data_IF_863806933651
#
_entry.id   IF_863806933651
#
_cell.length_a   1.000
_cell.length_b   1.000
_cell.length_c   1.000
_cell.angle_alpha   90.00
_cell.angle_beta   90.00
_cell.angle_gamma   90.00
#
_symmetry.space_group_name_H-M   'P 1'
#
loop_
_entity.id
_entity.type
_entity.pdbx_description
1 polymer ?
#
# COMPACT_ATOMS: atom_id res chain seq x y z
N UNK A 1 -19.73 32.44 -2.39
CA UNK A 1 -20.44 31.94 -1.24
C UNK A 1 -19.76 31.22 -0.64
N UNK A 2 -18.92 30.57 -1.37
CA UNK A 2 -17.97 29.37 -0.37
C UNK A 2 -16.32 29.69 -0.30
N UNK A 3 -16.07 30.68 -1.26
CA UNK A 3 -14.78 31.50 -0.74
C UNK A 3 -15.23 32.80 -0.16
N UNK A 4 -16.23 33.05 -0.11
CA UNK A 4 -16.50 34.47 0.87
C UNK A 4 -16.24 34.05 2.15
N UNK A 5 -16.93 32.93 2.58
CA UNK A 5 -16.48 32.23 4.08
C UNK A 5 -15.59 31.57 3.96
N UNK A 6 -14.47 30.82 3.31
CA UNK A 6 -13.57 30.34 3.89
C UNK A 6 -12.57 30.13 3.03
N UNK A 7 -11.55 31.13 3.88
CA UNK A 7 -10.29 31.92 3.23
C UNK A 7 -9.21 30.72 2.52
N UNK A 8 -9.55 29.12 2.03
CA UNK A 8 -8.61 28.37 1.84
C UNK A 8 -9.34 27.64 0.36
N UNK A 9 -8.83 27.96 -0.57
CA UNK A 9 -9.39 27.40 -2.49
C UNK A 9 -10.49 26.20 -2.04
N UNK A 10 -11.84 25.68 -2.51
CA UNK A 10 -12.25 24.64 -2.44
C UNK A 10 -11.82 23.08 -3.01
N UNK A 11 -10.92 22.89 -2.17
CA UNK A 11 -10.22 21.16 -1.96
C UNK A 11 -11.35 20.43 -2.08
N UNK A 12 -11.41 19.14 -3.30
CA UNK A 12 -12.54 18.25 -3.22
C UNK A 12 -12.22 17.48 -1.94
N UNK A 13 -11.37 16.82 -1.56
CA UNK A 13 -10.73 16.81 -0.19
C UNK A 13 -11.23 16.78 1.16
N UNK A 14 -11.76 18.18 1.40
CA UNK A 14 -12.36 19.30 2.56
C UNK A 14 -14.10 18.10 2.29
N UNK A 15 -14.62 18.42 1.26
CA UNK A 15 -16.07 17.94 0.89
C UNK A 15 -16.25 16.02 1.23
N UNK A 16 -15.20 15.54 1.21
CA UNK A 16 -15.04 14.58 1.25
C UNK A 16 -14.82 13.93 2.45
N UNK A 17 -13.76 14.82 3.60
CA UNK A 17 -13.45 14.78 5.14
C UNK A 17 -14.68 14.58 6.00
N UNK A 18 -15.97 15.88 5.04
CA UNK A 18 -17.28 15.99 6.00
C UNK A 18 -18.16 14.85 5.75
N UNK A 19 -18.35 14.58 4.80
CA UNK A 19 -19.50 13.76 3.70
C UNK A 19 -18.98 12.12 4.49
N UNK A 20 -17.66 11.88 4.42
CA UNK A 20 -17.66 10.26 4.64
C UNK A 20 -18.29 9.64 5.91
N UNK A 21 -18.43 10.58 6.95
CA UNK A 21 -19.29 9.99 8.18
C UNK A 21 -20.67 10.14 8.28
N UNK A 22 -21.13 10.47 6.96
CA UNK A 22 -22.78 10.58 7.15
C UNK A 22 -23.53 9.38 7.25
N UNK A 23 -24.52 9.16 7.92
CA UNK A 23 -25.18 7.99 8.60
C UNK A 23 -25.30 7.23 6.77
N UNK A 24 -26.00 7.93 5.55
CA UNK A 24 -26.36 7.30 4.44
C UNK A 24 -25.26 6.49 3.91
N UNK A 25 -23.65 6.87 4.06
CA UNK A 25 -22.61 6.15 3.79
C UNK A 25 -22.17 5.50 4.71
N UNK A 26 -22.24 5.08 6.02
CA UNK A 26 -22.05 4.28 6.70
C UNK A 26 -22.97 3.07 7.21
N UNK A 27 -24.05 2.70 6.87
CA UNK A 27 -24.63 2.16 6.33
C UNK A 27 -24.75 0.92 5.29
N UNK A 28 -24.00 1.33 4.31
CA UNK A 28 -23.54 0.89 2.99
C UNK A 28 -22.42 0.07 3.26
N UNK A 29 -21.78 0.62 4.20
CA UNK A 29 -20.22 -0.02 4.64
C UNK A 29 -20.40 -1.00 5.48
N UNK A 30 -21.67 -0.72 6.71
CA UNK A 30 -21.83 -2.36 7.12
C UNK A 30 -22.79 -2.95 6.81
N UNK A 31 -23.36 -2.67 5.68
CA UNK A 31 -24.41 -3.72 5.14
C UNK A 31 -23.31 -4.49 4.01
N UNK A 32 -22.01 -4.06 3.91
CA UNK A 32 -20.78 -4.93 3.03
C UNK A 32 -19.98 -5.78 4.01
N UNK A 33 -20.11 -5.37 5.17
CA UNK A 33 -19.47 -6.03 6.38
C UNK A 33 -20.33 -7.46 6.51
N UNK A 34 -21.42 -7.59 6.50
CA UNK A 34 -22.34 -8.46 7.12
C UNK A 34 -22.39 -9.53 5.43
N UNK A 35 -22.00 -8.83 4.81
CA UNK A 35 -22.02 -10.01 3.52
C UNK A 35 -21.18 -10.88 3.41
N UNK A 36 -19.86 -11.00 4.18
CA UNK A 36 -18.78 -11.80 4.36
C UNK A 36 -19.04 -12.88 5.03
N UNK A 37 -19.68 -13.00 6.10
CA UNK A 37 -20.20 -14.17 6.84
C UNK A 37 -21.22 -14.88 6.47
N UNK A 38 -21.32 -15.59 5.36
CA UNK A 38 -22.55 -16.54 5.09
C UNK A 38 -21.95 -17.74 4.22
N UNK A 39 -21.57 -19.12 4.20
CA UNK A 39 -20.97 -20.07 3.97
C UNK A 39 -21.80 -20.53 2.96
N UNK A 40 -21.30 -21.05 1.87
CA UNK A 40 -21.74 -21.30 0.36
C UNK A 40 -22.91 -22.46 0.80
N UNK A 41 -24.15 -22.29 0.53
CA UNK A 41 -25.39 -23.41 0.03
C UNK A 41 -25.98 -22.79 -1.02
N UNK A 42 -25.73 -23.46 -2.73
CA UNK A 42 -26.99 -23.81 -3.09
C UNK A 42 -28.64 -23.09 -3.57
N UNK A 43 -28.54 -22.97 -5.00
CA UNK A 43 -29.84 -23.60 -5.60
C UNK A 43 -30.17 -22.02 -6.05
N UNK A 44 -30.45 -22.21 -7.84
CA UNK A 44 -31.72 -21.44 -8.73
C UNK A 44 -32.78 -21.15 -7.91
N UNK A 45 -33.41 -20.00 -8.65
CA UNK A 45 -34.46 -20.10 -9.28
C UNK A 45 -34.94 -18.59 -9.74
N UNK A 46 -35.65 -18.64 -11.19
CA UNK A 46 -35.59 -17.68 -12.27
C UNK A 46 -36.68 -16.76 -11.67
N UNK A 47 -36.60 -15.01 -11.98
CA UNK A 47 -37.28 -14.20 -12.39
C UNK A 47 -38.11 -14.10 -13.19
N UNK A 48 -39.24 -14.71 -13.47
CA UNK A 48 -40.31 -15.04 -14.46
C UNK A 48 -41.21 -13.81 -14.03
N UNK A 49 -41.51 -12.65 -14.68
CA UNK A 49 -42.36 -11.55 -14.31
C UNK A 49 -43.70 -11.76 -15.85
N UNK A 50 -44.72 -12.30 -15.26
CA UNK A 50 -45.91 -12.30 -15.62
C UNK A 50 -46.63 -10.94 -15.94
N UNK A 51 -47.09 -10.36 -16.98
CA UNK A 51 -48.05 -9.38 -16.97
C UNK A 51 -49.04 -10.44 -18.02
N UNK A 52 -50.21 -10.26 -16.90
CA UNK A 52 -51.09 -10.68 -17.50
C UNK A 52 -52.04 -9.12 -18.18
N UNK A 53 -52.74 -9.14 -19.30
CA UNK A 53 -53.36 -8.13 -19.70
C UNK A 53 -55.00 -8.91 -19.93
N UNK A 54 -56.06 -8.40 -19.42
CA UNK A 54 -57.31 -8.92 -19.26
C UNK A 54 -58.10 -9.22 -20.44
N UNK A 55 -58.91 -9.79 -20.92
CA UNK A 55 -60.02 -10.16 -21.65
C UNK A 55 -60.90 -8.96 -21.21
N UNK A 56 -61.80 -8.33 -22.61
CA UNK A 56 -62.92 -8.12 -22.70
C UNK A 56 -63.60 -8.08 -24.02
N UNK A 57 -64.53 -9.00 -24.55
CA UNK A 57 -65.34 -9.40 -25.21
C UNK A 57 -66.36 -8.66 -25.93
N UNK A 58 -66.89 -9.10 -27.15
CA UNK A 58 -67.92 -8.73 -28.20
C UNK A 58 -67.34 -8.68 -29.34
N UNK A 59 -67.92 -9.79 -30.29
CA UNK A 59 -68.92 -10.41 -30.89
C UNK A 59 -68.93 -8.98 -32.30
N UNK A 60 -68.73 -9.59 -33.36
CA UNK A 60 -69.41 -9.53 -34.59
C UNK A 60 -68.86 -10.58 -35.48
N UNK A 61 -69.73 -11.70 -35.78
CA UNK A 61 -69.52 -12.66 -37.28
C UNK A 61 -69.63 -11.69 -38.19
N UNK A 62 -68.53 -12.61 -39.31
CA UNK A 62 -68.95 -12.00 -40.98
C UNK A 62 -67.45 -13.24 -41.05
N UNK A 63 -68.17 -14.42 -41.35
CA UNK A 63 -67.56 -15.23 -42.44
C UNK A 63 -66.98 -15.10 -43.21
N UNK A 64 -65.81 -14.83 -43.66
CA UNK A 64 -65.00 -14.68 -44.90
C UNK A 64 -63.55 -15.47 -44.37
N UNK A 65 -63.52 -16.69 -45.36
CA UNK A 65 -62.10 -17.83 -45.16
C UNK A 65 -61.08 -17.30 -45.86
N UNK A 66 -60.80 -15.87 -45.77
CA UNK A 66 -58.87 -15.57 -46.36
C UNK A 66 -58.66 -16.55 -45.34
N UNK A 67 -57.82 -17.41 -46.09
CA UNK A 67 -56.71 -18.92 -45.72
C UNK A 67 -55.33 -17.55 -45.57
N UNK A 68 -54.70 -17.64 -44.14
CA UNK A 68 -53.73 -17.07 -43.87
C UNK A 68 -52.60 -18.02 -44.69
N UNK A 69 -51.95 -17.16 -44.81
CA UNK A 69 -50.76 -17.20 -46.08
C UNK A 69 -49.92 -18.52 -45.46
N UNK A 70 -49.69 -19.55 -45.95
CA UNK A 70 -48.72 -20.25 -45.19
C UNK A 70 -47.20 -19.92 -44.39
N UNK A 71 -46.94 -19.90 -43.24
CA UNK A 71 -45.98 -19.33 -42.23
C UNK A 71 -44.85 -19.73 -42.93
N UNK A 72 -43.49 -19.23 -43.40
CA UNK A 72 -42.49 -19.05 -43.43
C UNK A 72 -41.52 -19.30 -42.32
N UNK A 73 -42.55 -20.55 -41.56
CA UNK A 73 -41.69 -21.52 -40.02
C UNK A 73 -40.77 -22.57 -40.59
N UNK A 74 -40.72 -23.10 -41.90
CA UNK A 74 -39.40 -23.72 -42.09
C UNK A 74 -38.16 -22.56 -42.70
N UNK A 75 -38.37 -21.59 -42.94
CA UNK A 75 -37.33 -21.03 -43.40
C UNK A 75 -36.62 -19.83 -42.15
N UNK A 76 -37.39 -19.86 -41.52
CA UNK A 76 -37.32 -19.04 -39.97
C UNK A 76 -36.45 -19.83 -38.79
N UNK A 77 -36.90 -21.34 -38.85
CA UNK A 77 -36.22 -22.48 -38.17
C UNK A 77 -34.80 -22.29 -38.71
N UNK A 78 -34.77 -22.44 -40.31
CA UNK A 78 -33.62 -22.57 -40.71
C UNK A 78 -32.45 -21.35 -40.54
N UNK A 79 -33.54 -20.77 -40.71
CA UNK A 79 -32.37 -19.06 -40.08
C UNK A 79 -32.08 -19.27 -38.58
N UNK A 80 -32.72 -19.81 -37.26
CA UNK A 80 -32.34 -20.22 -36.15
C UNK A 80 -31.20 -20.95 -36.02
N UNK A 81 -31.24 -21.99 -36.68
CA UNK A 81 -30.08 -23.08 -36.78
C UNK A 81 -28.73 -22.55 -37.43
N UNK A 82 -28.48 -21.35 -38.25
CA UNK A 82 -27.71 -20.65 -38.69
C UNK A 82 -27.36 -19.74 -37.54
N UNK A 83 -27.98 -19.31 -36.17
CA UNK A 83 -27.35 -18.10 -34.97
C UNK A 83 -26.58 -19.11 -33.97
N UNK A 84 -26.54 -20.30 -34.31
CA UNK A 84 -25.71 -21.22 -33.32
C UNK A 84 -24.27 -20.49 -33.58
N UNK A 85 -24.11 -19.46 -33.31
CA UNK A 85 -22.56 -19.33 -33.14
C UNK A 85 -21.74 -19.84 -32.25
N UNK A 86 -21.69 -21.28 -32.61
CA UNK A 86 -20.73 -22.68 -31.76
C UNK A 86 -19.09 -21.70 -31.92
N UNK A 87 -18.88 -21.21 -32.68
CA UNK A 87 -17.15 -20.70 -33.43
C UNK A 87 -16.94 -20.23 -32.30
N UNK A 88 -17.96 -18.79 -31.82
CA UNK A 88 -18.02 -17.65 -31.22
C UNK A 88 -17.85 -18.23 -29.28
N UNK A 89 -18.23 -18.78 -29.39
CA UNK A 89 -18.40 -19.36 -27.77
C UNK A 89 -17.19 -19.85 -26.90
N UNK A 90 -16.12 -21.13 -28.09
CA UNK A 90 -14.89 -20.99 -27.51
C UNK A 90 -13.76 -19.98 -27.57
N UNK A 91 -13.87 -19.23 -28.51
CA UNK A 91 -13.45 -17.24 -28.47
C UNK A 91 -13.09 -16.61 -27.44
N UNK A 92 -14.64 -16.67 -27.01
CA UNK A 92 -15.33 -16.04 -25.60
C UNK A 92 -14.61 -16.80 -24.41
N UNK A 93 -14.48 -17.93 -24.42
CA UNK A 93 -14.10 -18.69 -22.96
C UNK A 93 -12.33 -18.55 -23.65
N UNK A 94 -12.19 -18.53 -24.31
CA UNK A 94 -10.30 -18.82 -24.57
C UNK A 94 -9.89 -17.21 -23.89
N UNK A 95 -10.83 -16.10 -24.30
CA UNK A 95 -10.15 -14.67 -23.85
C UNK A 95 -10.78 -14.24 -22.49
N UNK A 96 -12.08 -14.97 -21.70
CA UNK A 96 -11.92 -15.28 -20.62
C UNK A 96 -11.11 -15.81 -19.73
N UNK A 97 -10.49 -16.62 -19.96
CA UNK A 97 -9.44 -17.61 -19.06
C UNK A 97 -8.36 -16.77 -19.70
N UNK A 98 -7.42 -16.15 -20.64
CA UNK A 98 -6.59 -15.31 -20.55
C UNK A 98 -6.66 -14.43 -19.88
N UNK A 99 -7.69 -13.38 -19.39
CA UNK A 99 -8.15 -12.38 -18.70
C UNK A 99 -8.34 -13.03 -16.93
N UNK A 100 -8.64 -14.51 -16.72
CA UNK A 100 -7.94 -14.44 -15.66
C UNK A 100 -6.80 -14.93 -14.83
N UNK A 101 -5.98 -15.67 -15.98
CA UNK A 101 -4.86 -15.47 -15.72
C UNK A 101 -3.68 -14.49 -15.73
N UNK A 102 -3.89 -13.55 -16.34
CA UNK A 102 -3.13 -12.16 -16.73
C UNK A 102 -3.75 -11.45 -15.19
N UNK A 103 -4.87 -11.39 -14.66
CA UNK A 103 -5.07 -11.32 -13.22
C UNK A 103 -4.57 -12.05 -11.86
N UNK A 104 -4.30 -13.18 -12.32
CA UNK A 104 -3.51 -14.02 -11.18
C UNK A 104 -2.48 -13.53 -11.77
N UNK A 105 -1.88 -13.30 -13.00
CA UNK A 105 -0.08 -13.03 -12.28
C UNK A 105 -0.04 -11.44 -12.12
N UNK A 106 -0.60 -10.76 -12.43
CA UNK A 106 -0.85 -8.99 -11.38
C UNK A 106 -0.76 -9.10 -10.21
N UNK A 107 -1.78 -10.20 -9.28
CA UNK A 107 -1.88 -10.30 -8.34
C UNK A 107 -0.94 -10.83 -7.62
N UNK A 108 -0.05 -11.91 -8.39
CA UNK A 108 1.00 -12.54 -7.79
C UNK A 108 2.13 -11.79 -7.85
N UNK A 109 2.45 -10.93 -8.88
CA UNK A 109 3.35 -9.62 -9.06
C UNK A 109 3.18 -7.65 -8.18
N UNK A 110 1.98 -7.84 -7.58
CA UNK A 110 1.48 -6.90 -6.86
C UNK A 110 1.88 -7.76 -5.32
N UNK A 111 2.06 -8.76 -4.84
CA UNK A 111 2.13 -9.54 -3.41
C UNK A 111 3.87 -9.38 -3.33
N UNK A 112 4.43 -9.80 -4.75
CA UNK A 112 5.79 -9.85 -4.62
C UNK A 112 6.24 -8.24 -4.66
N UNK A 113 6.22 -7.48 -5.59
CA UNK A 113 6.49 -6.22 -5.42
C UNK A 113 6.67 -5.57 -3.87
N UNK A 114 5.02 -6.05 -3.14
CA UNK A 114 4.59 -5.50 -1.79
C UNK A 114 6.10 -6.00 -0.53
N UNK A 115 6.41 -7.28 -0.78
CA UNK A 115 7.13 -8.07 -0.37
C UNK A 115 8.75 -7.31 -0.72
N UNK A 116 9.40 -7.05 -1.49
CA UNK A 116 10.35 -6.67 -2.06
C UNK A 116 10.23 -5.21 -1.55
N UNK A 117 9.05 -4.44 -1.07
CA UNK A 117 9.21 -2.71 -0.79
C UNK A 117 9.50 -3.00 1.01
N UNK A 118 8.83 -4.06 1.11
CA UNK A 118 9.03 -4.30 2.54
C UNK A 118 10.67 -4.62 3.29
N UNK A 119 10.79 -5.70 2.21
CA UNK A 119 12.26 -5.43 2.96
C UNK A 119 13.52 -4.82 2.23
N UNK A 120 13.41 -4.22 1.15
CA UNK A 120 14.41 -2.86 1.23
C UNK A 120 14.31 -1.95 2.05
N UNK A 121 13.11 -1.42 2.88
CA UNK A 121 12.48 -0.66 3.78
C UNK A 121 13.23 -1.18 5.24
N UNK A 122 13.60 -2.49 5.54
CA UNK A 122 13.96 -3.10 6.40
C UNK A 122 15.27 -3.17 6.29
N UNK A 123 16.01 -3.07 5.14
CA UNK A 123 17.87 -2.64 4.39
C UNK A 123 17.71 -1.76 5.05
N UNK A 124 17.09 -0.41 4.29
CA UNK A 124 17.54 1.44 4.68
C UNK A 124 17.30 1.37 6.27
N UNK A 125 16.61 0.56 7.45
CA UNK A 125 16.36 0.96 8.10
C UNK A 125 17.74 0.16 8.88
N UNK A 126 17.83 -0.42 8.86
CA UNK A 126 19.69 -1.41 9.61
C UNK A 126 20.90 -0.71 8.73
N UNK A 127 20.44 -0.21 7.72
CA UNK A 127 21.90 0.82 7.46
C UNK A 127 21.49 2.12 8.09
N UNK A 128 20.64 2.76 7.95
CA UNK A 128 20.33 4.25 8.93
C UNK A 128 21.02 4.02 10.58
N UNK A 129 20.72 2.81 11.18
CA UNK A 129 20.96 2.36 12.06
C UNK A 129 22.44 2.17 12.50
N UNK A 130 22.92 1.52 11.41
CA UNK A 130 24.26 1.11 11.76
C UNK A 130 24.95 2.21 11.47
N UNK A 131 24.75 3.38 10.04
CA UNK A 131 25.61 4.88 10.42
C UNK A 131 25.18 5.64 11.57
N UNK A 132 24.18 5.93 11.75
CA UNK A 132 24.05 6.50 12.97
C UNK A 132 25.13 6.01 14.31
N UNK A 133 24.76 4.46 14.63
CA UNK A 133 26.23 3.69 15.58
C UNK A 133 27.17 4.36 15.64
N UNK A 134 27.55 4.15 14.73
CA UNK A 134 29.15 4.55 13.69
C UNK A 134 29.32 6.04 14.34
N UNK A 135 28.45 7.17 13.97
CA UNK A 135 28.31 8.23 14.30
C UNK A 135 28.53 8.41 15.59
N UNK A 136 28.13 7.97 16.42
CA UNK A 136 27.82 7.77 17.68
C UNK A 136 29.62 7.74 18.66
N UNK A 137 29.51 6.23 17.94
CA UNK A 137 31.19 6.02 18.68
C UNK A 137 32.21 6.76 18.13
N UNK A 138 32.29 7.36 16.81
CA UNK A 138 32.97 8.19 16.41
C UNK A 138 33.11 10.18 17.28
N UNK A 139 31.95 10.22 18.03
CA UNK A 139 31.61 11.21 18.70
C UNK A 139 32.29 11.13 19.81
N UNK A 140 31.95 10.07 20.70
CA UNK A 140 32.28 9.53 22.19
C UNK A 140 33.98 9.06 21.85
N UNK A 141 34.36 8.59 21.09
CA UNK A 141 35.43 8.81 21.01
C UNK A 141 36.48 10.22 20.51
N UNK A 142 36.27 10.84 19.99
CA UNK A 142 36.80 11.98 19.79
C UNK A 142 36.37 13.00 20.94
N UNK A 143 35.02 12.76 21.88
CA UNK A 143 34.98 13.45 23.10
C UNK A 143 35.77 13.14 23.94
N UNK A 144 36.39 11.70 24.14
CA UNK A 144 37.33 10.84 25.26
C UNK A 144 38.79 11.30 24.52
N UNK A 145 39.14 11.77 23.67
CA UNK A 145 40.44 12.24 23.09
C UNK A 145 40.83 13.83 23.47
N UNK A 146 39.40 14.94 23.17
CA UNK A 146 39.31 15.91 23.72
C UNK A 146 39.74 15.84 25.33
N UNK A 147 38.92 15.24 25.66
CA UNK A 147 38.90 15.24 27.63
C UNK A 147 40.51 14.17 27.92
N UNK A 148 40.95 13.65 27.22
CA UNK A 148 42.43 13.18 27.54
C UNK A 148 43.20 13.96 27.31
N UNK A 149 43.19 15.01 26.51
CA UNK A 149 44.28 16.63 26.53
C UNK A 149 44.19 16.74 26.98
N UNK A 150 43.24 17.42 27.45
CA UNK A 150 42.54 18.38 28.64
C UNK A 150 43.50 17.68 30.10
N UNK A 151 43.29 17.25 30.25
CA UNK A 151 43.88 16.39 31.63
C UNK A 151 45.53 16.19 31.24
N UNK A 152 45.56 15.66 30.24
CA UNK A 152 47.07 15.85 30.11
C UNK A 152 47.93 17.54 29.68
N UNK A 153 47.50 18.46 29.27
CA UNK A 153 47.55 19.49 29.42
C UNK A 153 47.36 19.97 31.24
N UNK A 154 46.63 19.81 31.80
CA UNK A 154 46.44 19.80 33.52
C UNK A 154 47.56 19.16 34.02
N UNK A 155 48.23 18.03 34.17
CA UNK A 155 48.94 17.26 34.15
C UNK A 155 50.77 18.32 33.69
N UNK A 156 50.58 18.49 32.37
CA UNK A 156 51.94 19.42 32.39
C UNK A 156 52.00 20.30 32.71
N UNK A 157 51.05 21.45 32.96
CA UNK A 157 50.78 22.55 33.78
C UNK A 157 51.06 22.77 35.60
N UNK A 158 50.98 21.59 36.00
CA UNK A 158 50.97 21.12 37.00
C UNK A 158 52.05 22.23 38.13
N UNK A 159 51.82 23.04 38.99
CA UNK A 159 52.87 23.31 39.91
C UNK A 159 53.36 22.23 40.85
N UNK A 160 54.40 21.87 40.58
CA UNK A 160 54.48 21.04 41.37
C UNK A 160 56.29 21.08 42.78
N UNK A 161 56.05 22.97 43.25
CA UNK A 161 56.71 23.00 43.85
C UNK A 161 56.65 22.49 45.60
N UNK A 162 55.39 22.75 45.53
CA UNK A 162 54.63 22.78 47.20
C UNK A 162 54.40 20.72 47.54
N UNK A 163 54.92 20.01 46.40
CA UNK A 163 54.45 18.90 46.56
C UNK A 163 55.53 18.21 47.05
N UNK A 164 55.37 16.65 47.93
CA UNK A 164 56.42 15.54 48.29
C UNK A 164 56.77 15.35 47.25
N UNK A 165 58.41 14.85 47.46
CA UNK A 165 59.47 13.96 46.54
C UNK A 165 58.85 12.93 45.55
N UNK A 166 57.84 12.16 46.52
CA UNK A 166 57.20 11.07 45.78
C UNK A 166 56.33 11.22 44.55
N UNK A 167 55.47 12.24 44.79
CA UNK A 167 54.48 13.21 44.11
C UNK A 167 55.43 14.13 42.76
N UNK A 168 56.39 14.17 43.29
CA UNK A 168 57.10 15.07 42.06
C UNK A 168 57.59 14.51 40.99
N UNK A 169 57.94 13.38 41.49
CA UNK A 169 58.35 12.40 40.63
C UNK A 169 57.21 11.49 39.57
N UNK A 170 56.33 11.63 40.45
CA UNK A 170 55.44 10.64 39.72
C UNK A 170 54.30 11.49 38.67
N UNK A 171 54.91 13.09 38.54
CA UNK A 171 54.18 13.79 37.53
C UNK A 171 55.30 14.23 36.46
N UNK A 172 56.48 14.03 37.03
CA UNK A 172 57.72 14.50 35.73
C UNK A 172 58.09 13.34 34.95
N UNK A 173 57.48 12.23 35.91
CA UNK A 173 57.14 10.94 34.77
C UNK A 173 55.97 11.13 33.93
N UNK A 174 55.18 11.18 34.66
CA UNK A 174 53.71 11.55 33.66
C UNK A 174 54.17 12.52 32.79
N UNK A 175 54.64 13.74 32.70
CA UNK A 175 55.01 14.84 31.72
C UNK A 175 55.91 14.02 30.56
N UNK A 176 57.33 13.24 31.01
CA UNK A 176 57.94 12.46 29.67
C UNK A 176 56.80 11.57 29.20
N UNK A 177 55.91 10.47 29.72
CA UNK A 177 55.32 10.26 28.34
C UNK A 177 54.81 11.18 27.54
N UNK A 178 54.01 11.99 27.97
CA UNK A 178 52.97 12.53 27.92
C UNK A 178 53.90 13.06 26.01
N UNK A 179 55.19 13.50 25.99
CA UNK A 179 56.11 14.43 25.53
C UNK A 179 56.26 13.09 24.64
N UNK A 180 56.54 12.26 25.19
CA UNK A 180 57.24 10.90 24.42
C UNK A 180 55.93 10.87 23.07
N UNK A 181 54.93 10.31 23.84
CA UNK A 181 53.55 10.34 22.94
C UNK A 181 53.42 11.07 21.54
N UNK A 182 53.58 12.74 22.34
CA UNK A 182 53.04 13.46 21.35
C UNK A 182 54.46 13.14 20.26
N UNK A 183 55.45 13.45 20.56
CA UNK A 183 56.89 13.23 19.60
C UNK A 183 56.54 11.87 18.58
N UNK A 184 56.20 11.20 18.96
CA UNK A 184 55.46 10.02 18.25
C UNK A 184 54.79 9.96 16.85
N UNK A 185 53.46 10.93 17.63
CA UNK A 185 52.10 11.19 16.97
C UNK A 185 52.40 12.32 16.21
N UNK A 186 53.76 12.97 16.45
CA UNK A 186 53.96 14.33 15.28
C UNK A 186 55.17 14.50 14.63
N UNK A 187 56.07 13.22 14.28
CA UNK A 187 56.76 13.30 13.83
C UNK A 187 57.70 14.21 12.88
N UNK A 188 58.80 15.19 13.09
CA UNK A 188 59.40 16.18 12.70
C UNK A 188 59.71 16.09 11.13
#
# INVERSE_FOLDING_TARGET
MYQSNSKNAFQLEHCWRILRNEAKWLILRDNLKVQTRQPATQSCHTFANSINLDEDNDEINSDETLERPIGKKAEKEKLKKRKNCDDVIPILSSQLDEIKEEKRIMHEEKKESMRIALEERRDELIRIKKEKNEELIHIKEEKNEVEKRKMEDEIMMKDTRTMDPKQKEYICLRCLEILERLRSKYPS
#
